data_IF_644040395638
#
_entry.id   IF_644040395638
#
_cell.length_a   1.000
_cell.length_b   1.000
_cell.length_c   1.000
_cell.angle_alpha   90.00
_cell.angle_beta   90.00
_cell.angle_gamma   90.00
#
_symmetry.space_group_name_H-M   'P 1'
#
loop_
_entity.id
_entity.type
_entity.pdbx_description
1 polymer ?
#
# COMPACT_ATOMS: atom_id res chain seq x y z
N UNK A 1 8.78 -17.23 -14.29
CA UNK A 1 9.35 -16.70 -14.80
C UNK A 1 10.88 -15.95 -14.31
N UNK A 2 10.65 -15.61 -12.85
CA UNK A 2 12.06 -15.09 -12.14
C UNK A 2 13.38 -16.03 -11.88
N UNK A 3 13.15 -17.27 -12.08
CA UNK A 3 13.95 -18.12 -12.25
C UNK A 3 14.39 -18.72 -13.66
N UNK A 4 13.85 -18.86 -14.74
CA UNK A 4 14.27 -19.36 -15.59
C UNK A 4 15.35 -18.52 -16.38
N UNK A 5 16.73 -19.47 -16.65
CA UNK A 5 17.46 -18.43 -16.91
C UNK A 5 17.60 -18.02 -18.72
N UNK A 6 16.95 -19.30 -19.38
CA UNK A 6 17.45 -19.23 -20.69
C UNK A 6 15.93 -18.31 -21.51
N UNK A 7 15.12 -17.98 -20.67
CA UNK A 7 13.95 -17.06 -21.33
C UNK A 7 12.41 -17.99 -21.84
N UNK A 8 13.13 -19.09 -21.78
CA UNK A 8 11.52 -19.84 -22.04
C UNK A 8 9.81 -19.43 -21.87
N UNK A 9 10.43 -18.86 -20.10
CA UNK A 9 9.30 -17.73 -19.31
C UNK A 9 9.85 -16.63 -19.46
N UNK A 10 9.16 -15.38 -20.20
CA UNK A 10 9.33 -13.98 -20.11
C UNK A 10 8.30 -13.31 -19.22
N UNK A 11 8.51 -12.39 -19.11
CA UNK A 11 7.29 -11.01 -18.88
C UNK A 11 6.98 -10.77 -19.79
N UNK A 12 5.81 -10.58 -20.41
CA UNK A 12 4.91 -9.99 -21.49
C UNK A 12 5.62 -8.60 -21.87
N UNK A 13 5.56 -7.81 -20.38
CA UNK A 13 5.84 -6.22 -20.49
C UNK A 13 7.35 -5.99 -20.86
N UNK A 14 7.98 -6.73 -20.54
CA UNK A 14 9.22 -6.32 -20.95
C UNK A 14 9.54 -7.08 -22.16
N UNK A 15 9.27 -8.05 -22.57
CA UNK A 15 9.35 -8.66 -24.02
C UNK A 15 9.32 -7.25 -24.96
N UNK A 16 10.82 -7.38 -25.97
CA UNK A 16 11.15 -6.94 -26.63
C UNK A 16 11.49 -4.96 -26.14
N UNK A 17 11.60 -5.02 -24.93
CA UNK A 17 11.89 -3.33 -23.90
C UNK A 17 13.21 -3.63 -24.15
N UNK A 18 14.01 -4.04 -24.17
CA UNK A 18 15.53 -3.60 -24.15
C UNK A 18 16.04 -4.74 -23.19
N UNK A 19 17.16 -4.76 -23.28
CA UNK A 19 18.46 -5.51 -23.01
C UNK A 19 18.43 -4.77 -20.85
N UNK A 20 19.48 -5.58 -20.44
CA UNK A 20 19.41 -5.85 -18.54
C UNK A 20 19.61 -4.69 -18.18
N UNK A 21 21.44 -4.39 -18.85
CA UNK A 21 21.88 -3.25 -18.68
C UNK A 21 21.50 -1.91 -19.09
N UNK A 22 20.42 -1.75 -20.23
CA UNK A 22 19.54 -0.44 -20.57
C UNK A 22 18.55 0.07 -18.88
N UNK A 23 18.22 -0.93 -18.57
CA UNK A 23 17.07 -0.67 -17.35
C UNK A 23 17.79 0.20 -16.20
N UNK A 24 17.53 1.28 -15.55
CA UNK A 24 17.95 1.81 -14.36
C UNK A 24 17.00 1.17 -13.52
N UNK A 25 17.48 0.55 -12.65
CA UNK A 25 17.07 -0.11 -11.30
C UNK A 25 16.64 0.80 -10.18
N UNK A 26 15.57 1.01 -9.72
CA UNK A 26 15.37 1.67 -8.39
C UNK A 26 14.86 1.08 -7.32
N UNK A 27 15.57 0.53 -6.08
CA UNK A 27 14.89 0.00 -4.65
C UNK A 27 13.70 0.97 -4.36
N UNK A 28 12.34 -0.20 -3.89
CA UNK A 28 11.37 0.91 -3.28
C UNK A 28 10.79 -0.37 -2.46
N UNK A 29 9.45 -0.36 -1.94
CA UNK A 29 8.82 -1.14 -1.67
C UNK A 29 7.62 -1.54 -1.90
N UNK A 30 6.37 -2.51 -1.75
CA UNK A 30 5.50 -2.98 -2.78
C UNK A 30 4.12 -2.37 -1.96
N UNK A 31 3.64 -1.95 -2.66
CA UNK A 31 2.67 -1.02 -2.16
C UNK A 31 1.09 -1.41 -1.48
N UNK A 32 1.18 -2.65 -1.94
CA UNK A 32 0.08 -3.41 -2.08
C UNK A 32 -0.24 -4.05 -0.65
N UNK A 33 0.17 -5.24 -0.09
CA UNK A 33 -0.60 -5.77 1.52
C UNK A 33 0.70 -5.35 2.57
N UNK A 34 0.65 -5.88 4.08
CA UNK A 34 1.29 -5.21 4.91
C UNK A 34 2.66 -5.60 4.80
N UNK A 35 2.57 -6.75 4.08
CA UNK A 35 4.02 -7.56 4.02
C UNK A 35 5.65 -6.64 3.82
N UNK A 36 5.09 -5.88 3.21
CA UNK A 36 6.45 -4.65 3.03
C UNK A 36 7.08 -5.43 1.94
N UNK A 37 7.49 -6.27 0.89
CA UNK A 37 8.47 -6.91 0.13
C UNK A 37 9.22 -5.98 -0.83
N UNK A 38 10.37 -6.00 -0.45
CA UNK A 38 11.48 -5.14 -1.09
C UNK A 38 11.36 -5.03 -2.87
N UNK A 39 11.09 -4.28 -3.68
CA UNK A 39 11.18 -4.43 -5.08
C UNK A 39 12.24 -3.50 -5.70
N UNK A 40 12.72 -3.61 -6.87
CA UNK A 40 13.39 -2.94 -7.71
C UNK A 40 12.43 -2.88 -9.17
N UNK A 41 11.68 -1.27 -9.49
CA UNK A 41 11.45 -1.09 -10.58
C UNK A 41 12.50 -1.03 -11.77
N UNK A 42 12.46 -1.61 -12.75
CA UNK A 42 13.34 -1.64 -13.69
C UNK A 42 12.53 -0.40 -14.77
N UNK A 43 13.15 0.35 -15.13
CA UNK A 43 12.73 1.62 -15.91
C UNK A 43 13.72 1.84 -16.58
N UNK A 44 12.57 2.35 -18.02
CA UNK A 44 13.51 2.77 -19.32
C UNK A 44 12.65 4.00 -19.91
N UNK A 45 12.98 5.12 -20.46
CA UNK A 45 12.30 5.63 -20.82
C UNK A 45 10.85 6.47 -19.96
N UNK A 46 11.26 6.72 -18.85
CA UNK A 46 10.32 6.96 -17.38
C UNK A 46 9.05 6.21 -17.65
N UNK A 47 8.92 5.04 -18.28
CA UNK A 47 8.05 4.22 -17.70
C UNK A 47 8.66 2.68 -17.23
N UNK A 48 8.22 1.95 -16.25
CA UNK A 48 8.08 0.60 -15.58
C UNK A 48 8.25 -0.43 -16.44
N UNK A 49 8.85 -1.05 -16.69
CA UNK A 49 9.12 -2.08 -17.80
C UNK A 49 8.51 -3.12 -17.21
N UNK A 50 9.35 -3.92 -16.05
CA UNK A 50 9.41 -4.47 -15.11
C UNK A 50 9.33 -4.33 -13.49
N UNK A 51 9.17 -5.43 -12.46
CA UNK A 51 9.48 -5.68 -11.59
C UNK A 51 10.35 -6.65 -10.96
N UNK A 52 10.97 -6.28 -10.12
CA UNK A 52 12.27 -7.63 -9.73
C UNK A 52 12.00 -7.66 -8.10
N UNK A 53 13.12 -7.81 -7.70
CA UNK A 53 13.44 -8.07 -6.20
C UNK A 53 14.58 -8.71 -6.33
N UNK A 54 15.24 -8.48 -4.97
CA UNK A 54 16.85 -8.56 -4.45
C UNK A 54 16.67 -10.10 -3.67
N UNK A 55 17.77 -11.16 -4.17
CA UNK A 55 17.44 -12.29 -3.74
C UNK A 55 17.87 -12.54 -2.16
N UNK A 56 18.30 -11.67 -1.51
CA UNK A 56 18.66 -11.39 -0.02
C UNK A 56 18.07 -10.32 0.28
N UNK A 57 16.76 -10.28 -0.13
CA UNK A 57 15.89 -8.95 0.28
C UNK A 57 15.06 -9.76 1.97
N UNK A 58 15.42 -9.02 3.10
CA UNK A 58 14.84 -9.89 4.09
C UNK A 58 13.75 -9.93 4.32
N UNK A 59 12.73 -9.31 3.70
CA UNK A 59 11.36 -9.72 3.82
C UNK A 59 10.53 -11.13 3.12
N UNK A 60 11.54 -10.64 1.95
CA UNK A 60 10.60 -11.53 0.76
C UNK A 60 11.46 -12.57 0.03
N UNK A 61 13.22 -12.28 0.59
CA UNK A 61 14.55 -12.87 0.11
C UNK A 61 13.81 -13.39 -1.83
N UNK A 62 13.60 -12.04 -2.33
CA UNK A 62 13.59 -12.20 -4.52
C UNK A 62 11.96 -12.46 -4.81
N UNK A 63 11.17 -13.19 -3.70
CA UNK A 63 9.95 -13.62 -3.90
C UNK A 63 9.15 -12.37 -3.97
N UNK A 64 8.15 -13.11 -5.08
CA UNK A 64 6.64 -12.13 -5.07
C UNK A 64 5.68 -12.36 -5.53
N UNK A 65 4.57 -11.84 -5.26
CA UNK A 65 3.32 -12.44 -5.52
C UNK A 65 2.77 -11.50 -6.68
N UNK A 66 1.75 -12.36 -7.38
CA UNK A 66 1.18 -11.42 -8.82
C UNK A 66 0.65 -10.20 -8.15
N UNK A 67 0.50 -10.21 -8.04
CA UNK A 67 0.09 -8.03 -7.41
C UNK A 67 1.77 -7.22 -7.44
N UNK A 68 2.63 -7.40 -6.59
CA UNK A 68 4.05 -7.35 -6.41
C UNK A 68 4.49 -7.15 -7.81
N UNK A 69 4.27 -8.28 -8.72
CA UNK A 69 5.29 -8.55 -10.12
C UNK A 69 4.71 -8.02 -10.79
N UNK A 70 3.20 -8.01 -11.11
CA UNK A 70 2.81 -7.44 -12.20
C UNK A 70 1.83 -5.80 -12.13
N UNK A 71 1.07 -5.77 -10.78
CA UNK A 71 0.24 -4.87 -10.61
C UNK A 71 0.62 -3.44 -10.99
N UNK A 72 1.58 -2.98 -11.27
CA UNK A 72 2.01 -1.91 -11.77
C UNK A 72 1.71 -1.12 -12.75
N UNK A 73 0.80 -1.72 -14.18
CA UNK A 73 0.32 -0.91 -15.07
C UNK A 73 -0.68 0.30 -14.58
N UNK A 74 -0.97 -0.03 -13.58
CA UNK A 74 -2.37 1.76 -13.21
C UNK A 74 -1.51 3.13 -12.96
N UNK A 75 -0.20 2.90 -12.96
CA UNK A 75 1.01 4.34 -12.64
C UNK A 75 0.99 4.85 -13.99
N UNK A 76 0.63 4.29 -15.21
CA UNK A 76 0.53 4.59 -16.83
C UNK A 76 -0.99 4.34 -17.06
N UNK A 77 -1.69 4.31 -16.40
CA UNK A 77 -3.73 4.38 -16.65
C UNK A 77 -3.85 5.42 -17.53
N UNK A 78 -4.28 5.70 -18.66
CA UNK A 78 -5.35 6.58 -19.20
C UNK A 78 -5.86 7.40 -18.77
N UNK A 79 -6.57 6.43 -17.73
CA UNK A 79 -7.63 7.01 -16.79
C UNK A 79 -7.27 7.75 -15.55
N UNK A 80 -5.98 7.93 -15.16
CA UNK A 80 -4.96 8.30 -14.05
C UNK A 80 -5.32 10.39 -13.83
N UNK A 81 -5.99 10.83 -13.36
CA UNK A 81 -6.12 11.81 -13.19
C UNK A 81 -4.78 12.67 -12.86
N UNK A 82 -4.78 13.45 -13.92
CA UNK A 82 -3.66 14.33 -14.10
C UNK A 82 -3.39 15.45 -13.36
N UNK A 83 -5.10 16.38 -13.25
CA UNK A 83 -5.24 17.97 -13.02
C UNK A 83 -6.21 18.16 -12.21
N UNK A 84 -6.24 18.90 -11.45
CA UNK A 84 -7.72 19.11 -9.98
C UNK A 84 -8.83 18.97 -10.75
N UNK A 85 -9.60 18.23 -10.08
CA UNK A 85 -11.17 18.35 -10.96
C UNK A 85 -12.52 19.15 -9.93
N UNK A 86 -12.88 19.83 -10.39
CA UNK A 86 -13.90 20.85 -9.28
C UNK A 86 -15.27 20.11 -10.07
N UNK A 87 -16.14 19.78 -9.32
CA UNK A 87 -17.66 19.63 -9.29
C UNK A 87 -18.56 21.04 -10.08
N UNK A 88 -18.91 20.24 -11.50
CA UNK A 88 -19.86 21.73 -11.86
C UNK A 88 -21.40 20.66 -11.89
N UNK A 89 -21.82 20.87 -10.84
CA UNK A 89 -23.21 20.33 -11.00
C UNK A 89 -23.90 19.87 -9.69
N UNK A 90 -24.44 19.14 -9.47
CA UNK A 90 -24.98 18.28 -8.08
C UNK A 90 -24.62 17.42 -7.72
N UNK A 91 -24.60 17.05 -6.57
CA UNK A 91 -23.98 15.63 -5.72
C UNK A 91 -24.49 14.54 -6.41
N UNK A 92 -23.43 13.85 -7.23
CA UNK A 92 -24.25 12.51 -7.98
C UNK A 92 -23.85 12.46 -9.22
N UNK A 93 -24.22 13.61 -9.77
CA UNK A 93 -24.44 13.44 -11.42
C UNK A 93 -23.38 13.17 -12.17
N UNK A 94 -22.39 13.33 -11.85
CA UNK A 94 -20.73 13.01 -12.09
C UNK A 94 -19.97 13.93 -13.22
N UNK A 95 -20.77 15.22 -12.92
CA UNK A 95 -19.84 16.44 -13.73
C UNK A 95 -19.14 17.14 -12.75
N UNK A 96 -17.93 17.23 -13.65
CA UNK A 96 -16.35 17.47 -12.93
C UNK A 96 -16.05 18.80 -14.03
N UNK A 97 -15.23 19.42 -13.86
CA UNK A 97 -14.11 20.58 -14.71
C UNK A 97 -12.85 20.18 -14.20
N UNK A 98 -12.19 20.50 -15.51
CA UNK A 98 -10.48 20.94 -14.66
C UNK A 98 -10.11 22.32 -14.07
N UNK A 99 -9.35 21.98 -12.80
CA UNK A 99 -8.88 23.35 -12.38
C UNK A 99 -7.62 23.79 -12.18
N UNK A 100 -7.35 24.48 -12.00
CA UNK A 100 -6.05 25.21 -11.61
C UNK A 100 -5.41 24.27 -10.14
N UNK A 101 -3.74 24.08 -9.89
CA UNK A 101 -4.19 24.24 -8.08
C UNK A 101 -4.47 25.27 -7.31
N UNK A 102 -3.93 26.20 -7.43
CA UNK A 102 -3.82 27.34 -6.78
C UNK A 102 -5.84 27.35 -6.78
N UNK A 103 -7.00 27.81 -8.14
CA UNK A 103 -8.00 27.45 -7.75
C UNK A 103 -8.69 26.28 -6.77
N UNK A 104 -8.45 25.15 -6.71
CA UNK A 104 -8.76 24.11 -6.08
C UNK A 104 -8.31 23.81 -4.92
N UNK A 105 -7.03 24.78 -4.35
CA UNK A 105 -6.86 24.62 -2.96
C UNK A 105 -7.42 25.95 -2.40
N UNK A 106 -7.45 27.20 -3.01
CA UNK A 106 -8.44 28.08 -2.53
C UNK A 106 -9.82 28.08 -2.28
N UNK A 107 -10.35 27.14 -3.17
CA UNK A 107 -11.72 26.64 -2.89
C UNK A 107 -12.08 25.62 -1.93
N UNK A 108 -11.45 24.60 -1.40
CA UNK A 108 -11.37 23.88 -0.26
C UNK A 108 -10.50 24.70 0.93
N UNK A 109 -10.04 25.48 1.09
CA UNK A 109 -9.63 26.35 2.37
C UNK A 109 -10.62 27.19 2.68
N UNK A 110 -10.84 28.18 1.51
CA UNK A 110 -12.34 28.95 1.93
C UNK A 110 -13.80 27.95 2.51
N UNK A 111 -13.67 26.69 1.98
CA UNK A 111 -15.13 26.00 2.18
C UNK A 111 -15.20 26.00 3.88
N UNK A 112 -13.70 24.94 3.48
CA UNK A 112 -13.21 24.55 5.32
C UNK A 112 -13.39 25.93 6.09
N UNK A 113 -12.87 26.63 6.16
CA UNK A 113 -13.04 27.68 6.84
C UNK A 113 -14.55 28.73 7.32
N UNK A 114 -15.08 28.46 6.25
CA UNK A 114 -16.41 28.83 6.27
C UNK A 114 -17.31 27.79 6.87
N UNK A 115 -17.03 26.45 7.08
CA UNK A 115 -17.87 25.31 8.08
C UNK A 115 -16.98 25.68 9.41
N UNK A 116 -15.72 25.67 9.47
CA UNK A 116 -15.22 25.67 10.53
C UNK A 116 -15.99 26.75 11.35
N UNK A 117 -16.03 27.97 10.79
CA UNK A 117 -16.40 29.25 11.63
C UNK A 117 -17.96 29.58 12.08
N UNK A 118 -18.60 27.77 10.85
CA UNK A 118 -20.21 28.28 11.16
C UNK A 118 -20.58 27.00 11.95
N UNK A 119 -19.93 26.10 12.25
CA UNK A 119 -20.49 25.05 12.69
C UNK A 119 -19.49 24.22 13.70
N UNK A 120 -17.90 25.06 14.51
CA UNK A 120 -16.98 24.55 14.44
C UNK A 120 -16.28 23.50 14.13
N UNK A 121 -14.54 23.39 14.81
CA UNK A 121 -14.05 22.87 14.42
C UNK A 121 -14.33 21.27 13.98
N UNK A 122 -15.19 20.60 15.06
CA UNK A 122 -15.15 19.32 15.60
C UNK A 122 -16.68 18.72 13.99
N UNK A 123 -16.99 19.70 13.35
CA UNK A 123 -17.79 19.73 12.47
C UNK A 123 -16.72 18.79 11.14
N UNK A 124 -16.01 18.89 11.02
CA UNK A 124 -14.83 18.69 9.86
C UNK A 124 -14.37 17.28 10.32
N UNK A 125 -13.85 16.51 9.29
CA UNK A 125 -12.95 15.13 8.98
C UNK A 125 -12.33 15.11 8.41
N UNK A 126 -10.99 14.48 8.79
CA UNK A 126 -10.17 14.14 7.38
C UNK A 126 -10.27 12.32 7.93
N UNK A 127 -10.03 11.68 6.55
CA UNK A 127 -9.39 10.25 6.40
C UNK A 127 -8.30 10.42 5.69
N UNK A 128 -7.69 9.62 6.40
CA UNK A 128 -6.34 9.35 5.90
C UNK A 128 -5.86 8.02 5.03
N UNK A 129 -4.75 7.60 5.01
CA UNK A 129 -4.76 6.11 3.96
C UNK A 129 -3.14 5.28 4.60
N UNK A 130 -3.89 4.01 5.08
CA UNK A 130 -2.77 2.96 4.47
C UNK A 130 -2.13 2.75 3.88
N UNK A 131 -2.24 3.45 2.24
CA UNK A 131 -1.18 3.20 0.74
C UNK A 131 -0.62 4.61 1.16
N UNK A 132 -0.72 5.77 1.82
CA UNK A 132 0.47 6.53 1.88
C UNK A 132 1.44 6.29 2.85
N UNK A 133 2.72 7.44 2.88
CA UNK A 133 3.52 7.36 3.32
C UNK A 133 3.51 7.39 4.85
N UNK A 134 4.17 7.21 5.63
CA UNK A 134 3.80 7.85 7.59
C UNK A 134 4.20 9.34 7.51
N UNK A 135 4.82 9.58 6.80
CA UNK A 135 5.61 11.04 6.88
C UNK A 135 3.87 11.95 6.07
N UNK A 136 2.99 11.47 5.03
CA UNK A 136 1.74 12.12 4.38
C UNK A 136 1.11 11.39 5.94
N UNK A 137 1.11 10.62 6.57
CA UNK A 137 0.05 10.47 7.47
C UNK A 137 0.11 11.45 8.93
N UNK A 138 1.78 11.75 8.64
CA UNK A 138 1.80 12.46 9.93
C UNK A 138 1.48 13.83 9.53
N UNK A 139 1.53 14.54 8.44
CA UNK A 139 1.10 15.60 8.17
C UNK A 139 -0.41 15.66 8.16
N UNK A 140 -1.33 14.83 7.74
CA UNK A 140 -2.59 15.03 7.75
C UNK A 140 -3.06 14.50 9.05
N UNK A 141 -2.68 14.21 10.17
CA UNK A 141 -2.68 14.60 11.53
C UNK A 141 -2.93 15.39 12.35
N UNK A 142 -1.51 16.37 11.93
CA UNK A 142 -1.01 17.74 12.39
C UNK A 142 -1.77 18.97 11.41
N UNK A 143 -2.46 18.40 10.47
CA UNK A 143 -3.22 19.22 9.83
C UNK A 143 -4.36 19.20 9.99
N UNK A 144 -5.07 18.22 10.60
CA UNK A 144 -6.29 17.70 11.36
C UNK A 144 -6.17 18.53 12.88
N UNK A 145 -5.60 18.28 13.61
CA UNK A 145 -4.98 18.74 15.07
C UNK A 145 -4.57 19.86 15.51
N UNK A 146 -3.75 20.73 14.29
CA UNK A 146 -3.11 21.62 14.40
C UNK A 146 -3.77 22.81 13.69
N UNK A 147 -4.51 22.64 12.41
CA UNK A 147 -4.99 23.58 11.90
C UNK A 147 -6.29 23.90 11.51
N UNK A 148 -7.02 22.78 11.78
CA UNK A 148 -8.14 22.47 11.35
C UNK A 148 -8.66 22.69 12.94
N UNK A 149 -8.46 21.82 14.15
CA UNK A 149 -8.42 22.24 15.56
C UNK A 149 -9.57 21.30 15.93
N UNK A 150 -9.71 19.52 15.14
CA UNK A 150 -9.87 18.70 15.54
C UNK A 150 -9.08 17.27 15.52
N UNK A 151 -10.10 16.47 16.45
CA UNK A 151 -9.16 15.25 16.95
C UNK A 151 -9.93 14.16 15.95
N UNK A 152 -11.26 14.73 14.95
CA UNK A 152 -11.73 14.34 13.84
C UNK A 152 -10.91 13.76 12.81
N UNK A 153 -10.33 12.64 12.93
CA UNK A 153 -9.03 12.20 12.10
C UNK A 153 -8.91 10.53 11.94
N UNK A 154 -9.23 9.73 11.44
CA UNK A 154 -9.34 8.68 11.26
C UNK A 154 -8.72 7.92 10.02
N UNK A 155 -8.39 6.44 9.66
CA UNK A 155 -8.06 5.93 8.50
C UNK A 155 -8.66 3.98 8.68
N UNK A 156 -8.29 3.77 7.03
CA UNK A 156 -8.55 2.39 7.03
C UNK A 156 -8.29 1.29 7.90
N UNK A 157 -7.50 1.47 9.00
CA UNK A 157 -7.41 -0.15 10.23
C UNK A 157 -8.28 0.17 11.26
N UNK A 158 -9.17 1.39 11.19
CA UNK A 158 -9.99 1.64 11.91
C UNK A 158 -11.17 0.04 11.47
N UNK A 159 -11.36 -0.26 10.69
CA UNK A 159 -11.91 -1.27 9.74
C UNK A 159 -11.32 -2.71 10.19
N UNK A 160 -10.48 -2.70 9.90
CA UNK A 160 -9.36 -4.18 9.92
C UNK A 160 -8.44 -4.54 10.98
N UNK A 161 -8.22 -3.55 11.80
CA UNK A 161 -7.19 -3.91 13.14
C UNK A 161 -7.48 -3.26 14.33
N UNK A 162 -8.47 -2.48 14.29
CA UNK A 162 -8.88 -1.74 15.29
C UNK A 162 -8.83 -2.78 17.15
N UNK A 163 -9.40 -3.21 16.49
CA UNK A 163 -10.03 -4.76 17.70
C UNK A 163 -8.57 -5.65 17.70
N UNK A 164 -7.41 -5.98 16.86
CA UNK A 164 -6.04 -6.09 17.35
C UNK A 164 -5.30 -5.21 18.30
N UNK A 165 -5.58 -4.26 17.81
CA UNK A 165 -5.08 -2.34 18.59
C UNK A 165 -5.32 -3.01 19.73
N UNK A 166 -6.41 -2.99 20.41
CA UNK A 166 -7.08 -2.69 21.69
C UNK A 166 -6.71 -3.73 22.25
N UNK A 167 -6.83 -4.80 21.96
CA UNK A 167 -6.61 -6.31 22.72
C UNK A 167 -5.18 -6.29 22.79
N UNK A 168 -4.35 -6.35 21.73
CA UNK A 168 -2.74 -6.69 22.14
C UNK A 168 -2.30 -5.29 23.01
N UNK A 169 -2.81 -3.87 22.98
CA UNK A 169 -2.53 -2.70 23.77
C UNK A 169 -3.11 -2.91 25.09
N UNK A 170 -4.45 -3.89 25.04
CA UNK A 170 -4.55 -4.00 26.86
C UNK A 170 -3.82 -5.43 27.47
N UNK A 171 -3.49 -6.14 26.70
CA UNK A 171 -2.67 -7.69 26.60
C UNK A 171 -1.57 -7.35 27.03
N UNK A 172 -0.55 -6.77 26.06
CA UNK A 172 0.65 -6.53 26.04
C UNK A 172 1.39 -5.22 26.38
N UNK A 173 0.77 -4.25 26.28
CA UNK A 173 1.36 -2.75 26.46
C UNK A 173 1.70 -2.34 24.43
N UNK A 174 1.53 -3.19 24.20
CA UNK A 174 1.62 -2.75 22.57
C UNK A 174 0.12 -3.19 21.25
N UNK A 175 0.64 -2.03 20.73
CA UNK A 175 -0.64 -2.54 19.40
C UNK A 175 0.20 -3.38 18.35
N UNK A 176 1.53 -4.22 18.61
CA UNK A 176 2.01 -4.78 16.93
C UNK A 176 1.73 -5.97 17.24
N UNK A 177 2.37 -6.22 16.05
CA UNK A 177 3.09 -8.06 15.67
C UNK A 177 3.95 -8.26 16.69
N UNK A 178 4.18 -9.04 17.37
CA UNK A 178 5.02 -9.40 18.76
C UNK A 178 6.33 -10.33 18.03
N UNK A 179 6.59 -10.70 16.76
CA UNK A 179 7.69 -11.17 16.29
C UNK A 179 7.67 -10.63 14.77
N UNK A 180 8.95 -10.90 14.53
CA UNK A 180 9.74 -10.85 13.15
C UNK A 180 9.15 -11.51 11.68
N UNK A 181 8.84 -11.40 10.72
CA UNK A 181 9.17 -12.04 9.59
C UNK A 181 10.07 -13.09 9.32
N UNK A 182 11.77 -12.60 9.65
CA UNK A 182 13.16 -13.24 9.86
C UNK A 182 13.14 -14.36 10.94
N UNK A 183 12.60 -14.05 11.88
CA UNK A 183 12.48 -14.81 12.83
C UNK A 183 12.74 -16.31 12.51
N UNK A 184 13.35 -17.18 12.78
CA UNK A 184 13.46 -18.45 12.81
C UNK A 184 12.61 -19.07 13.00
N UNK A 185 11.39 -20.00 12.14
CA UNK A 185 10.01 -20.66 12.78
C UNK A 185 11.05 -22.05 13.33
N UNK A 186 10.76 -21.72 14.64
CA UNK A 186 10.63 -23.00 15.56
C UNK A 186 9.41 -23.97 15.41
N UNK A 187 9.69 -25.15 14.68
CA UNK A 187 8.54 -25.80 14.39
C UNK A 187 7.92 -26.24 15.46
N UNK A 188 8.73 -26.55 16.52
CA UNK A 188 8.35 -27.41 17.73
C UNK A 188 7.26 -26.22 18.82
N UNK A 189 7.92 -25.20 18.54
CA UNK A 189 7.14 -24.11 19.32
C UNK A 189 5.81 -23.53 18.42
N UNK A 190 5.87 -23.49 16.88
CA UNK A 190 5.15 -22.89 16.22
C UNK A 190 3.48 -23.37 16.56
N UNK A 191 2.45 -22.96 17.26
CA UNK A 191 1.19 -23.34 17.16
C UNK A 191 0.63 -23.69 16.43
N UNK A 192 1.18 -23.62 14.91
CA UNK A 192 0.79 -23.95 13.26
C UNK A 192 -1.42 -23.70 13.13
N UNK A 193 -1.68 -22.68 13.71
CA UNK A 193 -2.87 -22.42 13.43
C UNK A 193 -3.51 -22.19 12.16
N UNK A 194 -2.80 -22.38 11.43
CA UNK A 194 -2.67 -21.95 9.89
C UNK A 194 -3.18 -20.66 9.91
N UNK A 195 -4.42 -20.00 10.64
CA UNK A 195 -5.11 -18.80 10.46
C UNK A 195 -4.82 -17.52 9.43
N UNK A 196 -2.79 -17.51 9.93
CA UNK A 196 -2.42 -16.43 8.61
C UNK A 196 -2.33 -17.05 7.01
N UNK A 197 -1.82 -18.24 7.19
CA UNK A 197 -1.75 -19.11 5.72
C UNK A 197 -3.30 -19.30 4.84
N UNK A 198 -4.08 -19.69 6.01
CA UNK A 198 -5.67 -19.25 5.09
C UNK A 198 -5.85 -17.79 4.94
N UNK A 199 -5.86 -17.08 5.59
CA UNK A 199 -6.15 -15.86 4.97
C UNK A 199 -4.70 -15.37 4.19
N UNK A 200 -3.88 -15.29 3.77
CA UNK A 200 -3.29 -15.05 2.61
C UNK A 200 -3.46 -16.20 1.81
N UNK A 201 -3.96 -17.07 1.86
CA UNK A 201 -4.58 -18.08 0.34
C UNK A 201 -5.53 -17.69 -0.12
N UNK A 202 -6.41 -17.97 0.71
CA UNK A 202 -7.92 -17.74 0.81
C UNK A 202 -8.90 -16.71 0.73
N UNK A 203 -7.78 -15.38 1.52
CA UNK A 203 -8.93 -14.52 1.56
C UNK A 203 -7.95 -13.42 0.48
N UNK A 204 -6.67 -13.37 0.92
CA UNK A 204 -6.23 -12.10 -0.06
C UNK A 204 -5.46 -13.01 -1.67
N UNK A 205 -5.51 -14.23 -1.33
CA UNK A 205 -5.33 -14.93 -2.94
C UNK A 205 -4.29 -14.55 -3.04
N UNK A 206 -3.17 -14.46 -2.24
CA UNK A 206 -1.55 -14.25 -2.65
C UNK A 206 -0.28 -15.37 -2.70
N UNK A 207 -0.91 -16.36 -1.80
CA UNK A 207 0.05 -17.54 -1.35
C UNK A 207 1.56 -16.57 -0.82
N UNK A 208 1.19 -15.62 -0.60
CA UNK A 208 3.08 -15.19 -0.02
C UNK A 208 2.98 -15.81 1.48
N UNK A 209 2.82 -16.68 2.12
CA UNK A 209 2.81 -17.82 3.05
C UNK A 209 2.29 -18.83 2.80
N UNK A 210 2.94 -20.06 3.10
CA UNK A 210 2.75 -20.88 3.03
C UNK A 210 3.57 -22.01 3.98
N UNK A 211 2.53 -23.22 4.18
CA UNK A 211 3.07 -24.15 5.43
C UNK A 211 3.96 -25.13 4.23
N UNK A 212 5.20 -24.91 4.86
CA UNK A 212 6.58 -25.46 4.96
C UNK A 212 6.52 -27.30 5.51
N UNK A 213 7.27 -28.02 5.31
CA UNK A 213 7.69 -29.40 6.09
C UNK A 213 6.30 -30.17 6.33
N UNK A 214 4.94 -30.22 5.57
CA UNK A 214 3.59 -30.91 6.16
C UNK A 214 4.03 -32.81 5.43
N UNK A 215 4.08 -33.58 6.65
CA UNK A 215 4.07 -34.93 5.90
C UNK A 215 4.89 -36.18 7.38
N UNK A 216 4.35 -37.00 6.76
CA UNK A 216 4.59 -37.81 8.88
C UNK A 216 6.23 -38.22 8.87
N UNK A 217 6.63 -37.76 7.82
CA UNK A 217 8.53 -37.56 7.69
C UNK A 217 8.97 -36.13 7.12
N UNK A 218 8.54 -35.21 7.22
CA UNK A 218 8.88 -33.98 7.57
C UNK A 218 8.51 -33.48 8.90
#
# INVERSE_FOLDING_TARGET
VAACPVGALTEKSRRFRGREWEFRKVSTICPYCGVGCNIELNIKDNRIVRVTSPANGVVNQGRLCVKGKFGFDFVHSPERLTTPLIRDGERGDGKFREASWEEGLDLVAKRLTELKNRSGADSLAILSSAKCTTEENYLMQKFARAVLGTNNVDHCARLCHASTVTGLSAAFGSAAMTNSIAELRDYNKCILCGRCVAACNEVQFVEAINLAHRGFNT
#
